data_IF_213467987466
#
_entry.id   IF_213467987466
#
_cell.length_a   1.000
_cell.length_b   1.000
_cell.length_c   1.000
_cell.angle_alpha   90.00
_cell.angle_beta   90.00
_cell.angle_gamma   90.00
#
_symmetry.space_group_name_H-M   'P 1'
#
loop_
_entity.id
_entity.type
_entity.pdbx_description
1 polymer ?
#
# COMPACT_ATOMS: atom_id res chain seq x y z
N UNK A 1 54.16 -26.50 -46.86
CA UNK A 1 53.79 -26.85 -45.42
C UNK A 1 53.23 -25.81 -44.96
N UNK A 2 51.82 -26.33 -44.77
CA UNK A 2 50.74 -24.79 -43.88
C UNK A 2 50.75 -24.93 -42.39
N UNK A 3 51.25 -23.93 -42.31
CA UNK A 3 50.51 -23.29 -40.47
C UNK A 3 49.52 -22.51 -40.38
N UNK A 4 48.25 -23.17 -39.83
CA UNK A 4 47.13 -23.00 -39.73
C UNK A 4 47.25 -21.66 -38.41
N UNK A 5 46.84 -20.49 -39.02
CA UNK A 5 46.41 -19.66 -37.85
C UNK A 5 45.29 -20.08 -36.79
N UNK A 6 45.26 -20.36 -35.57
CA UNK A 6 43.75 -20.08 -34.67
C UNK A 6 43.80 -18.94 -34.67
N UNK A 7 42.82 -18.50 -35.04
CA UNK A 7 42.32 -17.56 -34.35
C UNK A 7 41.44 -17.44 -33.10
N UNK A 8 41.78 -17.29 -31.97
CA UNK A 8 41.29 -17.61 -30.62
C UNK A 8 40.10 -16.16 -30.47
N UNK A 9 39.16 -16.65 -30.69
CA UNK A 9 37.57 -15.54 -30.29
C UNK A 9 37.28 -15.51 -29.11
N UNK A 10 37.95 -14.62 -27.68
CA UNK A 10 37.42 -14.14 -27.15
C UNK A 10 36.28 -14.21 -27.00
N UNK A 11 34.87 -14.33 -25.97
CA UNK A 11 33.79 -13.83 -26.45
C UNK A 11 33.71 -12.61 -24.96
N UNK A 12 33.33 -11.49 -25.62
CA UNK A 12 32.67 -10.50 -24.86
C UNK A 12 31.62 -10.66 -23.98
N UNK A 13 32.22 -10.73 -22.74
CA UNK A 13 31.29 -11.13 -21.71
C UNK A 13 30.23 -9.16 -21.88
N UNK A 14 29.51 -8.96 -22.27
CA UNK A 14 28.89 -7.83 -22.18
C UNK A 14 28.29 -7.80 -20.63
N UNK A 15 29.14 -7.04 -19.71
CA UNK A 15 28.72 -7.02 -17.92
C UNK A 15 27.26 -5.85 -18.59
N UNK A 16 26.05 -6.58 -18.28
CA UNK A 16 24.61 -5.72 -17.81
C UNK A 16 25.18 -4.99 -16.79
N UNK A 17 25.81 -3.91 -16.37
CA UNK A 17 26.04 -2.58 -15.30
C UNK A 17 24.23 -2.21 -15.51
N UNK A 18 23.61 -3.07 -15.01
CA UNK A 18 22.55 -2.40 -14.62
C UNK A 18 22.85 -1.20 -13.64
N UNK A 19 22.75 0.07 -14.37
CA UNK A 19 22.62 1.26 -13.31
C UNK A 19 21.36 1.08 -12.56
N UNK A 20 21.77 0.73 -11.02
CA UNK A 20 20.60 1.21 -9.92
C UNK A 20 20.95 2.30 -9.91
N UNK A 21 19.84 3.43 -10.20
CA UNK A 21 19.62 4.53 -9.35
C UNK A 21 19.72 4.04 -8.40
N UNK A 22 20.61 4.88 -7.49
CA UNK A 22 20.55 4.96 -6.03
C UNK A 22 18.86 4.99 -5.36
N UNK A 23 18.33 4.27 -4.25
CA UNK A 23 17.16 4.42 -4.04
C UNK A 23 16.41 5.49 -3.52
N UNK A 24 15.23 6.05 -3.67
CA UNK A 24 14.61 7.27 -3.33
C UNK A 24 14.73 7.30 -2.18
N UNK A 25 15.11 8.43 -0.79
CA UNK A 25 14.74 8.32 0.36
C UNK A 25 13.99 8.58 0.52
N UNK A 26 12.48 8.79 1.41
CA UNK A 26 11.98 9.16 2.26
C UNK A 26 11.99 10.64 2.85
N UNK A 27 11.25 11.98 2.71
CA UNK A 27 11.32 12.78 3.14
C UNK A 27 10.56 13.73 3.39
N UNK A 28 10.30 14.10 4.54
CA UNK A 28 8.57 14.97 4.64
C UNK A 28 8.26 15.91 3.43
N UNK A 29 6.67 15.61 3.44
CA UNK A 29 5.75 15.90 2.37
C UNK A 29 5.73 14.77 1.65
N UNK A 30 7.03 14.29 1.23
CA UNK A 30 6.44 12.80 0.35
C UNK A 30 5.39 12.06 0.54
N UNK A 31 4.17 11.39 -0.35
CA UNK A 31 3.33 11.31 -0.58
C UNK A 31 3.28 9.65 -1.23
N UNK A 32 3.19 8.69 -0.42
CA UNK A 32 2.57 7.24 -1.07
C UNK A 32 1.55 7.21 -1.35
N UNK A 33 1.29 6.13 -2.63
CA UNK A 33 0.15 5.83 -2.96
C UNK A 33 -0.21 4.45 -3.12
N UNK A 34 -1.34 3.96 -2.89
CA UNK A 34 -1.72 2.80 -3.68
C UNK A 34 -3.07 2.13 -3.93
N UNK A 35 -4.00 1.94 -4.82
CA UNK A 35 -5.60 1.57 -5.56
C UNK A 35 -5.50 0.34 -4.91
N UNK A 36 -6.77 0.29 -4.42
CA UNK A 36 -7.38 -0.74 -4.73
C UNK A 36 -8.98 -0.58 -4.74
N UNK A 37 -9.02 -2.08 -5.07
CA UNK A 37 -10.55 -2.58 -5.15
C UNK A 37 -10.84 -3.53 -4.45
N UNK A 38 -12.17 -3.73 -3.39
CA UNK A 38 -12.83 -4.46 -2.87
C UNK A 38 -13.62 -5.56 -3.62
N UNK A 39 -13.18 -7.16 -3.82
CA UNK A 39 -14.25 -7.81 -3.99
C UNK A 39 -15.02 -8.54 -2.97
N UNK A 40 -16.52 -9.21 -3.46
CA UNK A 40 -16.49 -10.22 -2.55
C UNK A 40 -16.25 -10.80 -1.85
N UNK A 41 -15.08 -11.48 -2.22
CA UNK A 41 -14.04 -12.50 -2.06
C UNK A 41 -13.55 -11.97 -0.81
N UNK A 42 -12.93 -10.59 -1.13
CA UNK A 42 -12.08 -10.07 -0.11
C UNK A 42 -12.94 -9.72 1.26
N UNK A 43 -14.21 -9.85 1.17
CA UNK A 43 -15.13 -9.41 2.23
C UNK A 43 -15.29 -10.50 3.26
N UNK A 44 -15.45 -11.67 2.36
CA UNK A 44 -15.56 -13.52 2.89
C UNK A 44 -14.17 -13.92 3.53
N UNK A 45 -13.12 -13.33 3.12
CA UNK A 45 -11.55 -13.81 3.64
C UNK A 45 -11.58 -12.88 4.98
N UNK A 46 -11.69 -11.64 4.89
CA UNK A 46 -11.77 -11.01 5.63
C UNK A 46 -12.53 -11.01 6.93
N UNK A 47 -13.58 -11.44 7.16
CA UNK A 47 -14.88 -11.80 7.81
C UNK A 47 -13.96 -13.18 8.61
N UNK A 48 -13.84 -14.00 8.02
CA UNK A 48 -13.09 -15.60 8.31
C UNK A 48 -11.71 -15.17 9.43
N UNK A 49 -11.10 -14.57 9.32
CA UNK A 49 -9.53 -13.98 9.85
C UNK A 49 -10.48 -12.64 11.18
N UNK A 50 -11.52 -11.71 11.28
CA UNK A 50 -11.81 -11.20 11.80
C UNK A 50 -13.08 -11.23 13.05
N UNK A 51 -13.65 -12.24 11.83
CA UNK A 51 -15.07 -12.78 12.87
C UNK A 51 -15.80 -11.90 13.18
N UNK A 52 -15.72 -11.17 12.20
CA UNK A 52 -17.11 -10.17 12.02
C UNK A 52 -18.09 -10.11 10.80
N UNK A 53 -19.29 -10.81 11.07
CA UNK A 53 -19.84 -11.27 10.47
C UNK A 53 -21.08 -10.54 10.22
N UNK A 54 -21.00 -9.04 10.83
CA UNK A 54 -22.67 -7.75 10.26
C UNK A 54 -23.08 -7.96 8.92
N UNK A 55 -24.00 -8.69 8.97
CA UNK A 55 -25.09 -8.59 7.79
C UNK A 55 -25.21 -7.20 6.72
N UNK A 56 -24.33 -6.41 7.05
CA UNK A 56 -24.25 -5.28 6.24
C UNK A 56 -23.32 -5.36 5.87
N UNK A 57 -22.49 -6.46 5.20
CA UNK A 57 -20.85 -6.89 4.58
C UNK A 57 -21.37 -8.07 3.49
N UNK A 58 -22.90 -8.65 3.99
CA UNK A 58 -22.84 -9.86 2.71
C UNK A 58 -24.30 -9.59 2.62
N UNK A 59 -25.39 -8.97 3.01
CA UNK A 59 -26.23 -8.85 2.71
C UNK A 59 -27.27 -7.39 2.26
N UNK A 60 -27.03 -7.11 0.87
CA UNK A 60 -27.74 -5.92 0.30
C UNK A 60 -28.75 -5.39 1.11
N UNK A 61 -29.79 -6.40 1.15
CA UNK A 61 -31.12 -5.54 2.08
C UNK A 61 -31.18 -5.14 3.62
N UNK A 62 -29.95 -6.02 4.33
CA UNK A 62 -29.73 -5.38 5.18
C UNK A 62 -29.54 -4.04 5.17
N UNK A 63 -28.35 -3.92 4.46
CA UNK A 63 -27.53 -2.67 4.24
C UNK A 63 -28.39 -1.60 3.68
N UNK A 64 -29.91 -2.03 2.99
CA UNK A 64 -30.87 -0.63 2.74
C UNK A 64 -31.37 -0.64 3.37
N UNK A 65 -31.73 -1.18 4.29
CA UNK A 65 -32.69 -0.75 5.51
C UNK A 65 -31.62 -0.28 6.78
N UNK A 66 -30.57 -0.30 6.86
CA UNK A 66 -29.87 0.54 7.28
C UNK A 66 -29.01 1.52 7.04
N UNK A 67 -29.92 2.10 5.60
CA UNK A 67 -29.61 3.38 5.00
C UNK A 67 -28.42 3.29 4.10
N UNK A 68 -27.96 2.22 3.45
CA UNK A 68 -26.94 1.95 2.90
C UNK A 68 -27.41 1.85 1.28
N UNK A 69 -26.58 2.58 -0.11
CA UNK A 69 -26.92 1.81 -1.47
C UNK A 69 -26.95 0.19 -1.50
N UNK A 70 -25.90 0.02 -1.16
CA UNK A 70 -25.47 -1.82 -1.29
C UNK A 70 -24.61 -2.21 0.00
N UNK A 71 -24.26 -3.21 -0.35
CA UNK A 71 -22.93 -3.99 1.05
C UNK A 71 -21.93 -3.56 1.10
N UNK A 72 -21.69 -3.28 2.56
CA UNK A 72 -20.12 -2.55 2.66
C UNK A 72 -18.90 -3.40 2.65
N UNK A 73 -17.53 -2.82 2.15
CA UNK A 73 -16.57 -3.49 2.73
C UNK A 73 -16.36 -2.58 4.24
N UNK A 74 -15.71 -3.86 5.01
CA UNK A 74 -15.22 -3.89 6.46
C UNK A 74 -13.95 -2.35 6.51
N UNK A 75 -14.88 -1.38 7.15
CA UNK A 75 -13.91 -0.36 7.79
C UNK A 75 -12.82 -0.48 8.15
N UNK A 76 -12.36 -1.39 8.73
CA UNK A 76 -10.88 -2.02 9.57
C UNK A 76 -9.69 -2.70 8.14
N UNK A 77 -10.66 -3.48 6.89
CA UNK A 77 -10.53 -4.10 5.87
C UNK A 77 -9.57 -2.77 4.96
N UNK A 78 -10.22 -1.39 4.91
CA UNK A 78 -9.86 -0.82 4.41
C UNK A 78 -8.91 0.27 5.01
N UNK A 79 -8.60 0.40 6.21
CA UNK A 79 -7.85 1.34 7.28
C UNK A 79 -6.75 0.13 6.91
N UNK A 80 -6.19 -1.10 6.72
CA UNK A 80 -5.14 -2.36 6.43
C UNK A 80 -4.82 -1.96 5.23
N UNK A 81 -5.25 -0.63 4.63
CA UNK A 81 -4.48 0.05 3.33
C UNK A 81 -3.07 0.48 3.85
N UNK A 82 -3.25 1.18 4.65
CA UNK A 82 -2.29 2.28 5.31
C UNK A 82 -1.17 1.76 6.19
N UNK A 83 -1.01 0.26 6.69
CA UNK A 83 0.32 -0.09 7.03
C UNK A 83 0.98 -1.21 5.75
N UNK A 84 0.02 -1.53 4.74
CA UNK A 84 0.75 -2.13 3.66
C UNK A 84 1.24 -1.28 2.64
N UNK A 85 0.98 -0.10 2.60
CA UNK A 85 1.85 1.07 2.17
C UNK A 85 2.86 1.09 2.67
N UNK A 86 3.06 1.47 3.77
CA UNK A 86 4.07 1.56 4.29
C UNK A 86 5.11 0.33 4.59
N UNK A 87 4.82 -0.93 4.50
CA UNK A 87 5.78 -2.00 4.69
C UNK A 87 6.04 -1.97 3.15
N UNK A 88 5.42 -1.89 2.10
CA UNK A 88 5.81 -2.34 0.61
C UNK A 88 6.74 -1.73 0.65
N UNK A 89 6.93 -0.44 0.32
CA UNK A 89 8.21 0.92 1.03
C UNK A 89 9.47 0.37 1.35
N UNK A 90 8.39 0.00 3.01
CA UNK A 90 10.06 -0.11 3.68
C UNK A 90 9.65 -1.41 4.67
N UNK A 91 9.84 -2.59 4.42
CA UNK A 91 10.14 -3.57 4.29
C UNK A 91 10.77 -3.86 5.66
N UNK A 92 10.42 -4.94 7.08
CA UNK A 92 10.37 -4.64 8.69
C UNK A 92 10.24 -3.24 9.03
N UNK A 93 9.13 -2.54 8.35
CA UNK A 93 8.51 -1.32 9.14
C UNK A 93 8.03 -2.15 10.41
N UNK A 94 7.74 -1.12 11.61
CA UNK A 94 6.92 -1.70 12.81
C UNK A 94 5.98 -0.25 12.75
N UNK A 95 4.62 -0.94 12.55
CA UNK A 95 3.28 -0.23 12.87
C UNK A 95 3.27 0.04 14.24
N UNK A 96 3.35 1.44 14.90
CA UNK A 96 3.20 1.77 16.24
C UNK A 96 1.53 2.05 16.48
N UNK A 97 1.38 2.76 15.92
CA UNK A 97 -0.54 3.37 15.82
C UNK A 97 -0.90 4.02 14.29
N UNK A 98 -2.19 4.12 14.91
CA UNK A 98 -3.06 4.66 14.47
C UNK A 98 -4.20 4.98 14.94
N UNK A 99 -4.59 6.54 14.38
CA UNK A 99 -6.22 7.18 14.82
C UNK A 99 -7.09 6.98 13.54
N UNK A 100 -8.29 6.36 13.35
CA UNK A 100 -9.17 6.46 11.86
C UNK A 100 -10.10 7.25 12.36
N UNK A 101 -10.62 8.21 11.82
CA UNK A 101 -12.11 8.56 11.29
C UNK A 101 -12.72 8.08 9.75
N UNK A 102 -14.11 7.42 10.35
CA UNK A 102 -14.74 6.59 9.25
C UNK A 102 -15.47 7.74 8.82
N UNK A 103 -15.32 8.18 7.23
CA UNK A 103 -16.75 9.75 6.88
C UNK A 103 -17.48 8.99 5.76
N UNK A 104 -17.01 8.25 5.08
CA UNK A 104 -17.89 7.55 4.20
C UNK A 104 -18.22 6.45 3.57
N UNK A 105 -19.30 5.56 3.63
CA UNK A 105 -18.91 4.06 2.99
C UNK A 105 -17.83 3.86 1.87
N UNK A 106 -17.52 2.39 1.67
CA UNK A 106 -16.76 2.00 0.57
C UNK A 106 -17.97 1.10 0.50
N UNK A 107 -18.35 0.86 -0.81
CA UNK A 107 -19.45 -0.63 -1.48
C UNK A 107 -18.46 -1.48 -1.83
N UNK A 108 -18.71 -2.72 -2.37
CA UNK A 108 -18.14 -3.65 -3.22
C UNK A 108 -17.70 -3.26 -4.01
N UNK A 109 -16.40 -3.67 -4.91
CA UNK A 109 -16.28 -2.98 -6.55
C UNK A 109 -16.17 -1.15 -6.31
N UNK A 110 -16.36 -0.26 -5.41
CA UNK A 110 -15.61 1.17 -5.70
C UNK A 110 -13.55 0.82 -5.45
N UNK A 111 -13.21 1.79 -6.30
CA UNK A 111 -12.10 1.99 -6.66
C UNK A 111 -11.56 2.77 -5.75
N UNK A 112 -10.77 2.83 -4.75
CA UNK A 112 -10.11 3.88 -3.65
C UNK A 112 -8.17 3.71 -3.67
N UNK A 113 -8.05 5.30 -3.43
CA UNK A 113 -6.72 5.39 -3.50
C UNK A 113 -6.62 5.81 -1.70
N UNK A 114 -5.49 4.84 -1.30
CA UNK A 114 -4.90 4.94 -0.06
C UNK A 114 -3.80 6.38 -0.44
N UNK A 115 -4.05 6.84 0.48
CA UNK A 115 -2.84 8.02 0.60
C UNK A 115 -1.56 8.10 1.91
N UNK A 116 -0.22 7.74 2.15
CA UNK A 116 0.47 8.24 3.32
C UNK A 116 1.36 8.77 3.36
N UNK A 117 1.11 10.20 3.57
CA UNK A 117 2.13 11.47 3.45
C UNK A 117 2.96 11.28 4.85
N UNK A 118 4.68 10.85 4.86
CA UNK A 118 5.20 11.61 6.00
C UNK A 118 5.31 13.21 6.50
N UNK A 119 4.68 13.03 6.99
CA UNK A 119 4.64 14.68 8.14
C UNK A 119 5.61 15.20 9.06
N UNK A 120 6.43 13.95 9.81
CA UNK A 120 7.51 14.35 10.25
C UNK A 120 8.47 12.87 10.50
N UNK A 121 9.63 13.07 11.00
CA UNK A 121 10.84 11.80 10.68
C UNK A 121 11.74 12.73 11.76
N UNK A 122 12.17 11.39 12.45
CA UNK A 122 12.89 11.53 13.46
C UNK A 122 13.96 10.48 13.43
N UNK A 123 15.25 10.46 13.34
CA UNK A 123 16.28 9.52 14.00
C UNK A 123 16.17 9.24 15.17
N UNK A 124 16.20 8.11 15.65
CA UNK A 124 16.27 7.18 16.61
C UNK A 124 17.20 6.13 16.59
N UNK A 125 18.61 6.16 17.02
CA UNK A 125 19.68 5.76 17.02
C UNK A 125 19.98 4.84 15.27
N UNK A 126 19.67 4.08 15.08
CA UNK A 126 19.51 3.14 13.89
C UNK A 126 18.59 3.09 13.12
N UNK A 127 17.57 3.99 13.54
CA UNK A 127 16.28 3.77 12.84
C UNK A 127 15.60 4.98 12.77
N UNK A 128 14.13 5.31 11.82
CA UNK A 128 13.54 6.79 12.08
C UNK A 128 11.89 6.15 12.67
N UNK A 129 11.98 7.11 13.36
CA UNK A 129 10.18 7.43 13.88
C UNK A 129 9.67 8.05 12.69
N UNK A 130 8.26 7.91 11.81
CA UNK A 130 7.79 8.91 11.13
C UNK A 130 6.35 8.54 11.66
N UNK A 131 6.17 10.21 11.67
CA UNK A 131 4.49 10.17 11.98
C UNK A 131 4.48 10.47 10.27
N UNK A 132 3.08 9.58 10.06
CA UNK A 132 2.32 9.92 8.98
C UNK A 132 0.89 10.63 8.88
N UNK A 133 0.53 11.43 7.82
CA UNK A 133 -0.82 11.75 7.71
C UNK A 133 -1.55 10.44 6.59
N UNK A 134 -2.73 9.73 7.26
CA UNK A 134 -3.55 9.17 6.33
C UNK A 134 -4.87 9.31 5.99
N UNK A 135 -4.67 9.01 4.84
CA UNK A 135 -6.42 9.30 3.85
C UNK A 135 -6.33 8.56 2.79
N UNK A 136 -7.95 8.29 2.92
CA UNK A 136 -8.52 7.48 1.59
C UNK A 136 -9.46 7.94 1.04
N UNK A 137 -9.58 7.76 -0.34
CA UNK A 137 -10.68 8.43 -0.88
C UNK A 137 -11.18 7.77 -2.30
N UNK A 138 -12.18 7.55 -2.41
CA UNK A 138 -13.12 6.89 -3.70
C UNK A 138 -12.51 7.64 -5.23
N UNK A 139 -12.14 6.76 -5.72
CA UNK A 139 -10.84 7.58 -7.11
C UNK A 139 -11.45 8.65 -7.79
N UNK A 140 -12.97 8.07 -8.36
CA UNK A 140 -13.63 8.99 -9.08
C UNK A 140 -14.29 9.86 -8.76
N UNK A 141 -14.82 10.46 -7.31
CA UNK A 141 -15.68 11.09 -7.21
C UNK A 141 -14.51 12.08 -5.80
N UNK A 142 -13.36 11.43 -5.77
CA UNK A 142 -12.94 11.94 -4.51
C UNK A 142 -13.28 12.61 -2.89
N UNK A 143 -14.57 11.69 -3.03
CA UNK A 143 -14.86 11.62 -1.50
C UNK A 143 -14.37 10.61 -0.41
N UNK A 144 -13.89 11.54 0.30
CA UNK A 144 -13.37 11.62 1.65
C UNK A 144 -13.89 9.86 2.60
N UNK A 145 -13.34 9.32 2.47
CA UNK A 145 -13.43 7.75 3.10
C UNK A 145 -13.21 7.52 4.49
N UNK A 146 -12.04 7.67 4.49
CA UNK A 146 -11.09 7.47 5.48
C UNK A 146 -10.05 8.48 5.71
N UNK A 147 -10.04 8.64 7.49
CA UNK A 147 -8.40 9.79 7.72
C UNK A 147 -7.84 9.49 8.98
N UNK A 148 -6.70 9.96 9.12
CA UNK A 148 -6.18 9.86 10.41
C UNK A 148 -4.73 9.83 10.72
N UNK A 149 -3.97 9.63 11.23
CA UNK A 149 -2.65 9.71 11.77
C UNK A 149 -2.38 8.20 12.39
N UNK A 150 -0.89 8.23 10.81
CA UNK A 150 -0.20 7.02 11.36
C UNK A 150 1.07 6.85 12.17
N UNK A 151 1.98 6.32 13.92
CA UNK A 151 3.26 6.45 13.44
C UNK A 151 3.79 5.03 13.29
N UNK A 152 4.86 5.18 12.96
CA UNK A 152 5.85 3.79 12.13
C UNK A 152 7.30 3.91 12.87
N UNK A 153 8.20 2.93 12.70
CA UNK A 153 9.76 2.93 12.86
C UNK A 153 10.15 2.28 11.77
N UNK A 154 10.63 2.60 11.30
CA UNK A 154 11.52 2.32 9.89
C UNK A 154 12.97 2.06 10.21
N UNK A 155 13.31 0.74 9.57
CA UNK A 155 15.00 0.59 9.74
C UNK A 155 15.90 1.32 8.27
N UNK A 156 15.09 2.23 7.83
CA UNK A 156 16.15 2.78 6.73
C UNK A 156 14.77 3.78 5.97
N UNK A 157 15.11 5.13 5.68
CA UNK A 157 14.56 6.03 4.53
C UNK A 157 14.56 5.90 3.42
N UNK A 158 15.39 4.46 2.57
CA UNK A 158 15.56 4.54 1.88
C UNK A 158 14.82 3.35 1.34
N UNK A 159 13.40 4.04 -0.14
CA UNK A 159 12.04 3.37 -0.46
C UNK A 159 12.41 2.07 -1.51
N UNK A 160 11.64 1.01 -0.72
CA UNK A 160 12.03 0.04 -1.94
C UNK A 160 10.89 0.65 -3.75
N UNK A 161 11.16 0.14 -4.75
CA UNK A 161 10.72 0.71 -5.62
C UNK A 161 9.30 -0.85 -6.12
N UNK A 162 8.34 -0.22 -5.21
CA UNK A 162 7.02 -0.88 -5.81
C UNK A 162 6.48 -1.05 -6.80
N UNK A 163 6.92 -1.85 -7.65
CA UNK A 163 5.99 -2.24 -8.72
C UNK A 163 4.51 -1.83 -8.75
N UNK A 164 4.13 -1.31 -9.41
CA UNK A 164 2.75 -0.99 -9.42
C UNK A 164 2.22 -1.98 -10.25
N UNK A 165 1.93 -2.82 -9.06
CA UNK A 165 0.86 -4.27 -10.01
C UNK A 165 -0.75 -3.50 -9.89
N UNK A 166 -1.31 -2.90 -11.04
CA UNK A 166 -2.59 -2.71 -10.96
C UNK A 166 -3.44 -4.10 -10.43
N UNK A 167 -3.25 -4.24 -9.43
CA UNK A 167 -4.44 -5.62 -9.07
C UNK A 167 -5.59 -4.58 -9.38
N UNK A 168 -6.33 -5.05 -11.02
CA UNK A 168 -7.83 -5.44 -10.90
C UNK A 168 -8.35 -5.74 -10.58
#
# INVERSE_FOLDING_TARGET
>A
MLVKNLISSKPHLLRWFSTLEPPRLLRTGDVLRQRRVYSSEDIVEYSKVSHDSNPLHFDAESAKNAGFEDRLVHGMLVAALYPRIISSHFPGAIYVSQSLHFRSPVYVGDVILGEVQAINIRENKKRYIVKFSTKCVKNDSKILVLDGEAMAILPTLAMEQVESTAEV
#
